data_IF_089945352734
#
_entry.id   IF_089945352734
#
_cell.length_a   1.000
_cell.length_b   1.000
_cell.length_c   1.000
_cell.angle_alpha   90.00
_cell.angle_beta   90.00
_cell.angle_gamma   90.00
#
_symmetry.space_group_name_H-M   'P 1'
#
loop_
_entity.id
_entity.type
_entity.pdbx_description
1 polymer ?
#
# COMPACT_ATOMS: atom_id res chain seq x y z
N UNK A 1 -5.47 27.89 19.05
CA UNK A 1 -4.84 27.38 17.56
C UNK A 1 -5.99 26.16 17.74
N UNK A 2 -6.32 25.28 16.93
CA UNK A 2 -7.01 23.83 16.53
C UNK A 2 -5.91 22.63 17.08
N UNK A 3 -7.04 21.92 18.11
CA UNK A 3 -6.20 20.67 18.14
C UNK A 3 -6.82 19.51 18.13
N UNK A 4 -6.49 18.49 18.06
CA UNK A 4 -7.12 17.03 17.42
C UNK A 4 -6.42 16.09 16.37
N UNK A 5 -7.90 15.16 16.39
CA UNK A 5 -7.68 14.25 15.23
C UNK A 5 -8.58 14.43 14.35
N UNK A 6 -8.35 14.49 12.59
CA UNK A 6 -8.96 14.78 11.98
C UNK A 6 -8.73 13.19 10.67
N UNK A 7 -9.73 13.32 10.65
CA UNK A 7 -9.98 11.78 9.54
C UNK A 7 -10.52 12.23 8.23
N UNK A 8 -9.36 11.83 7.04
CA UNK A 8 -9.28 12.26 5.76
C UNK A 8 -9.63 11.61 4.83
N UNK A 9 -10.86 10.86 4.28
CA UNK A 9 -10.49 10.04 2.97
C UNK A 9 -9.61 10.53 1.46
N UNK A 10 -8.93 9.83 1.77
CA UNK A 10 -7.96 10.73 0.83
C UNK A 10 -8.13 10.38 -0.47
N UNK A 11 -8.41 11.28 -1.71
CA UNK A 11 -8.73 10.88 -2.86
C UNK A 11 -7.17 10.01 -3.79
N UNK A 12 -7.85 9.53 -4.62
CA UNK A 12 -6.65 8.49 -5.82
C UNK A 12 -5.51 10.34 -6.53
N UNK A 13 -4.63 9.67 -6.62
CA UNK A 13 -3.71 10.48 -7.25
C UNK A 13 -3.14 11.40 -6.20
N UNK A 14 -3.85 11.47 -4.66
CA UNK A 14 -3.04 12.85 -3.91
C UNK A 14 -2.14 12.13 -3.54
N UNK A 15 -0.50 12.44 -2.52
CA UNK A 15 0.35 11.88 -1.51
C UNK A 15 -0.20 12.28 0.09
N UNK A 16 0.20 11.08 0.70
CA UNK A 16 -0.07 11.58 2.25
C UNK A 16 0.06 13.09 2.34
N UNK A 17 1.60 13.25 1.88
CA UNK A 17 1.56 14.52 2.47
C UNK A 17 1.47 15.79 1.78
N UNK A 18 0.62 15.61 0.53
CA UNK A 18 -0.09 16.04 0.17
C UNK A 18 -1.56 16.69 0.45
N UNK A 19 -2.08 15.99 1.34
CA UNK A 19 -3.46 16.17 2.19
C UNK A 19 -2.87 16.62 3.68
N UNK A 20 -1.70 15.92 3.92
CA UNK A 20 -1.58 17.44 5.62
C UNK A 20 -1.24 18.60 5.02
N UNK A 21 -0.53 18.88 3.83
CA UNK A 21 -0.51 19.98 3.32
C UNK A 21 -1.95 21.03 2.99
N UNK A 22 -3.02 20.28 2.34
CA UNK A 22 -4.44 20.58 2.69
C UNK A 22 -4.46 20.66 3.57
N UNK A 23 -4.95 19.91 4.84
CA UNK A 23 -5.05 20.17 6.26
C UNK A 23 -4.39 21.41 6.57
N UNK A 24 -3.19 21.63 6.73
CA UNK A 24 -2.54 22.84 7.01
C UNK A 24 -2.77 23.98 6.62
N UNK A 25 -3.64 24.13 5.45
CA UNK A 25 -3.80 25.59 4.69
C UNK A 25 -5.22 25.73 5.32
N UNK A 26 -6.12 24.30 5.36
CA UNK A 26 -7.77 24.67 5.61
C UNK A 26 -7.73 25.50 7.29
N UNK A 27 -6.79 24.55 8.32
CA UNK A 27 -6.98 24.97 9.59
C UNK A 27 -5.83 25.97 9.55
N UNK A 28 -4.98 26.80 8.88
CA UNK A 28 -3.83 27.87 9.25
C UNK A 28 -3.19 27.04 10.10
N UNK A 29 -2.00 26.37 9.97
CA UNK A 29 -1.63 25.63 11.23
C UNK A 29 -0.48 24.99 10.39
N UNK A 30 0.74 25.04 11.14
CA UNK A 30 1.58 24.09 10.36
C UNK A 30 1.67 23.37 11.15
N UNK A 31 1.61 22.54 12.46
CA UNK A 31 2.03 21.63 13.27
C UNK A 31 0.66 20.39 12.86
N UNK A 32 0.62 19.96 11.90
CA UNK A 32 -0.21 18.75 11.24
C UNK A 32 0.86 17.26 10.79
N UNK A 33 0.39 16.31 11.21
CA UNK A 33 1.09 14.80 10.93
C UNK A 33 -0.06 14.00 10.95
N UNK A 34 0.68 13.05 9.82
CA UNK A 34 -0.44 11.11 9.68
C UNK A 34 0.32 10.14 10.64
N UNK A 35 -0.88 9.39 10.70
CA UNK A 35 -0.48 8.11 11.29
C UNK A 35 -0.51 6.85 10.02
N UNK A 36 0.26 6.79 9.67
CA UNK A 36 0.53 5.95 8.22
C UNK A 36 0.53 6.62 7.21
N UNK A 37 0.97 5.43 6.07
CA UNK A 37 1.63 6.44 4.97
C UNK A 37 0.40 5.81 3.56
N UNK A 38 -0.60 6.61 2.96
CA UNK A 38 -1.02 5.89 1.83
C UNK A 38 0.01 6.71 0.66
N UNK A 39 -0.12 5.29 -0.07
CA UNK A 39 0.57 5.37 -1.52
C UNK A 39 -0.17 6.45 -2.69
N UNK A 40 0.36 7.34 -3.40
CA UNK A 40 -0.61 8.10 -4.71
C UNK A 40 -2.08 7.24 -5.39
N UNK A 41 -1.84 6.05 -5.16
CA UNK A 41 -2.70 5.30 -6.17
C UNK A 41 -3.88 4.13 -5.23
N UNK A 42 -3.44 4.14 -3.73
CA UNK A 42 -4.32 3.82 -2.70
C UNK A 42 -5.20 5.17 -2.48
N UNK A 43 -6.25 4.85 -1.92
CA UNK A 43 -7.76 5.97 -1.58
C UNK A 43 -7.56 5.62 -0.12
N UNK A 44 -8.68 6.50 0.91
CA UNK A 44 -9.23 5.69 1.84
C UNK A 44 -8.47 6.36 3.35
N UNK A 45 -8.98 5.81 4.60
CA UNK A 45 -8.81 6.25 5.55
C UNK A 45 -7.53 6.73 6.04
N UNK A 46 -7.06 8.54 5.91
CA UNK A 46 -6.01 8.91 6.36
C UNK A 46 -6.22 9.66 8.03
N UNK A 47 -5.58 8.95 8.85
CA UNK A 47 -5.52 9.63 10.20
C UNK A 47 -4.62 10.65 10.74
N UNK A 48 -5.27 11.85 10.96
CA UNK A 48 -3.92 13.11 11.11
C UNK A 48 -4.28 13.60 12.62
N UNK A 49 -3.08 14.14 13.15
CA UNK A 49 -3.27 14.95 13.96
C UNK A 49 -2.41 16.10 14.20
N UNK A 50 -3.70 16.94 14.29
CA UNK A 50 -3.58 19.09 14.49
C UNK A 50 -3.02 19.27 15.98
N UNK A 51 -2.40 20.10 15.63
CA UNK A 51 -1.49 20.97 17.30
C UNK A 51 -1.04 19.80 18.14
N UNK A 52 -1.85 19.65 19.13
CA UNK A 52 -1.44 18.73 20.59
C UNK A 52 -1.60 17.19 19.44
N UNK A 53 -3.05 17.31 19.25
CA UNK A 53 -3.22 15.91 18.28
C UNK A 53 -2.54 14.99 18.42
N UNK A 54 -1.18 15.98 17.40
CA UNK A 54 0.56 14.77 16.46
C UNK A 54 0.88 14.57 17.71
N UNK A 55 0.37 14.44 18.77
CA UNK A 55 1.57 13.49 19.76
C UNK A 55 0.61 12.16 20.11
N UNK A 56 -1.10 12.14 19.51
CA UNK A 56 -1.48 10.91 19.68
C UNK A 56 -1.05 10.24 18.93
N UNK A 57 -0.68 10.22 17.38
CA UNK A 57 -0.28 9.54 16.50
C UNK A 57 1.23 8.57 15.99
N UNK A 58 1.61 8.74 17.56
CA UNK A 58 2.44 7.60 17.78
C UNK A 58 2.07 6.72 18.78
N UNK A 59 0.73 6.59 19.18
CA UNK A 59 -0.14 5.40 19.81
C UNK A 59 -0.89 4.73 18.65
N UNK A 60 -1.11 5.46 17.62
CA UNK A 60 -2.46 5.10 16.24
C UNK A 60 -0.92 4.46 14.84
N UNK A 61 0.31 4.66 15.10
CA UNK A 61 0.80 4.03 13.77
C UNK A 61 0.88 2.69 13.74
N UNK A 62 1.03 2.10 15.03
CA UNK A 62 0.87 0.51 15.17
C UNK A 62 -0.48 -0.30 15.28
N UNK A 63 -1.37 0.25 14.96
CA UNK A 63 -2.89 -0.50 14.63
C UNK A 63 -2.88 -1.12 13.86
N UNK A 64 -3.78 -2.25 13.71
CA UNK A 64 -4.06 -2.96 12.34
C UNK A 64 -4.63 -2.16 11.69
N UNK A 65 -4.26 -2.85 10.76
CA UNK A 65 -4.97 -2.15 9.36
C UNK A 65 -6.02 -3.04 8.35
N UNK A 66 -6.76 -2.54 7.37
CA UNK A 66 -7.84 -3.39 6.54
C UNK A 66 -7.47 -2.68 5.27
N UNK A 67 -7.02 -3.76 4.15
CA UNK A 67 -7.41 -2.84 2.67
C UNK A 67 -8.32 -3.99 2.08
N UNK A 68 -8.40 -3.33 0.66
CA UNK A 68 -9.00 -4.29 -0.20
C UNK A 68 -8.14 -3.91 -1.28
N UNK A 69 -8.20 -4.73 -2.12
CA UNK A 69 -7.03 -4.40 -3.24
C UNK A 69 -7.68 -5.43 -4.39
N UNK A 70 -7.19 -5.31 -5.64
CA UNK A 70 -7.16 -5.67 -6.96
C UNK A 70 -5.99 -6.43 -7.33
N UNK A 71 -5.55 -8.07 -7.34
CA UNK A 71 -4.48 -8.67 -7.42
C UNK A 71 -4.85 -8.66 -9.13
N UNK A 72 -4.46 -8.41 -9.96
CA UNK A 72 -4.43 -9.18 -11.70
C UNK A 72 -3.34 -9.99 -12.05
N UNK A 73 -3.86 -10.61 -12.69
CA UNK A 73 -3.00 -12.17 -13.39
C UNK A 73 -2.76 -12.20 -14.27
N UNK A 74 -1.51 -12.75 -14.88
CA UNK A 74 -1.55 -12.09 -16.42
C UNK A 74 -0.10 -11.59 -16.96
N UNK A 75 0.17 -11.26 -15.91
CA UNK A 75 1.32 -10.30 -16.78
C UNK A 75 1.48 -9.35 -14.75
N UNK A 76 3.42 -8.58 -15.22
CA UNK A 76 4.37 -8.49 -14.25
C UNK A 76 4.59 -6.97 -15.18
N UNK A 77 4.37 -6.37 -13.46
CA UNK A 77 4.89 -4.94 -14.02
C UNK A 77 6.13 -4.42 -13.11
N UNK A 78 6.82 -3.34 -13.53
CA UNK A 78 8.07 -2.83 -12.99
C UNK A 78 7.86 -2.23 -11.66
N UNK A 79 6.73 -1.53 -11.56
CA UNK A 79 6.86 -1.79 -9.46
C UNK A 79 6.05 -2.68 -8.73
N UNK A 80 5.28 -3.58 -9.52
CA UNK A 80 4.48 -4.56 -9.02
C UNK A 80 2.89 -3.98 -8.72
N UNK A 81 2.36 -2.80 -9.02
CA UNK A 81 1.41 -1.95 -9.24
C UNK A 81 1.01 -1.74 -10.59
N UNK A 82 -0.43 -0.87 -10.40
CA UNK A 82 -0.89 -0.73 -11.80
C UNK A 82 -0.20 0.49 -11.82
N UNK A 83 0.29 1.23 -11.43
CA UNK A 83 1.55 2.44 -11.72
C UNK A 83 2.85 2.21 -13.05
N UNK A 84 3.24 0.98 -12.81
CA UNK A 84 4.53 0.39 -13.20
C UNK A 84 4.08 -0.46 -14.81
N UNK A 85 5.56 -0.19 -15.91
CA UNK A 85 5.42 -0.68 -17.26
C UNK A 85 5.44 -2.00 -17.45
N UNK A 86 4.19 -2.49 -17.93
CA UNK A 86 4.54 -4.34 -18.07
C UNK A 86 5.60 -4.82 -18.64
N UNK A 87 6.40 -5.85 -17.78
CA UNK A 87 7.30 -6.48 -18.18
C UNK A 87 7.17 -7.92 -18.49
N UNK A 88 7.70 -8.43 -19.45
CA UNK A 88 7.98 -9.83 -20.12
C UNK A 88 6.58 -9.93 -20.85
N UNK A 89 6.52 -11.36 -21.40
CA UNK A 89 5.27 -11.68 -22.28
C UNK A 89 3.71 -12.20 -21.32
N UNK A 90 2.59 -11.97 -21.26
CA UNK A 90 1.68 -11.76 -20.77
C UNK A 90 1.14 -13.54 -20.99
N UNK A 91 0.97 -14.24 -19.74
CA UNK A 91 1.02 -15.57 -20.17
C UNK A 91 -0.26 -16.21 -20.30
N UNK A 92 -0.72 -16.77 -21.09
CA UNK A 92 -1.38 -17.40 -22.25
C UNK A 92 -1.96 -18.61 -21.62
N UNK A 93 -2.03 -19.37 -20.20
CA UNK A 93 -2.60 -20.22 -19.89
C UNK A 93 -3.54 -20.00 -18.47
N UNK A 94 -3.96 -18.99 -18.46
CA UNK A 94 -4.75 -17.98 -17.71
C UNK A 94 -6.04 -19.09 -17.31
N UNK A 95 -6.67 -19.60 -18.32
CA UNK A 95 -7.41 -20.28 -18.53
C UNK A 95 -7.58 -22.00 -17.81
N UNK A 96 -6.41 -22.37 -17.59
CA UNK A 96 -6.32 -23.63 -16.60
C UNK A 96 -6.23 -23.60 -15.15
N UNK A 97 -6.06 -21.89 -14.58
CA UNK A 97 -5.91 -21.60 -13.33
C UNK A 97 -7.25 -21.59 -12.88
N UNK A 98 -7.57 -22.68 -11.59
CA UNK A 98 -9.31 -22.71 -11.55
C UNK A 98 -9.10 -21.58 -10.04
N UNK A 99 -9.98 -21.09 -9.42
CA UNK A 99 -10.62 -20.48 -8.60
C UNK A 99 -9.66 -21.25 -6.91
N UNK A 100 -9.92 -22.02 -7.15
CA UNK A 100 -9.29 -23.22 -5.77
C UNK A 100 -8.44 -22.77 -6.16
N UNK A 101 -7.16 -23.03 -7.22
CA UNK A 101 -5.90 -22.99 -6.97
C UNK A 101 -5.30 -21.39 -6.61
N UNK A 102 -6.42 -20.58 -6.67
CA UNK A 102 -5.67 -19.10 -7.00
C UNK A 102 -6.02 -18.77 -5.14
N UNK A 103 -7.26 -19.25 -4.85
CA UNK A 103 -7.22 -19.05 -2.85
C UNK A 103 -6.30 -20.19 -2.07
N UNK A 104 -6.15 -21.32 -2.61
CA UNK A 104 -5.16 -21.95 -1.84
C UNK A 104 -3.37 -21.33 -2.07
N UNK A 105 -3.33 -20.47 -2.90
CA UNK A 105 -2.20 -19.88 -3.57
C UNK A 105 -1.84 -18.64 -2.09
N UNK A 106 -2.70 -18.32 -1.42
CA UNK A 106 -3.06 -17.10 -0.49
C UNK A 106 -2.58 -17.76 1.02
N UNK A 107 -2.89 -18.96 0.91
CA UNK A 107 -2.68 -19.78 2.35
C UNK A 107 -1.13 -19.31 2.51
N UNK A 108 -0.37 -19.47 2.03
CA UNK A 108 1.35 -18.69 2.61
C UNK A 108 1.25 -17.38 3.51
N UNK A 109 0.38 -16.57 2.78
CA UNK A 109 0.35 -15.11 3.05
C UNK A 109 -0.27 -15.03 4.14
N UNK A 110 -0.71 -15.62 5.03
CA UNK A 110 -1.71 -15.53 6.12
C UNK A 110 -0.91 -15.98 7.19
N UNK A 111 -1.46 -15.45 8.69
CA UNK A 111 -0.42 -15.57 9.77
C UNK A 111 0.99 -14.63 9.82
N UNK A 112 2.16 -15.40 10.87
CA UNK A 112 3.25 -14.57 10.68
C UNK A 112 3.86 -15.10 9.53
N UNK A 113 4.75 -13.89 8.54
CA UNK A 113 4.96 -13.83 7.62
C UNK A 113 5.95 -13.30 7.60
N UNK A 114 7.48 -13.93 6.83
CA UNK A 114 8.40 -12.63 6.23
C UNK A 114 8.80 -11.69 5.09
N UNK A 115 8.17 -10.69 5.15
CA UNK A 115 7.64 -9.72 4.26
C UNK A 115 9.21 -9.17 3.96
N UNK A 116 9.27 -9.33 2.35
CA UNK A 116 10.74 -8.50 1.91
C UNK A 116 9.50 -7.56 1.56
N UNK A 117 10.03 -5.99 1.90
CA UNK A 117 9.20 -4.88 1.35
C UNK A 117 9.55 -4.76 -0.18
N UNK A 118 8.60 -4.06 -0.78
CA UNK A 118 8.91 -3.68 -2.36
C UNK A 118 9.91 -2.42 -2.11
N UNK A 119 10.94 -2.33 -2.91
CA UNK A 119 12.28 -1.78 -3.43
C UNK A 119 10.96 -0.55 -3.63
N UNK A 120 10.07 -0.51 -4.33
CA UNK A 120 9.34 1.19 -4.54
C UNK A 120 8.48 1.30 -3.72
N UNK A 121 8.78 1.35 -2.61
CA UNK A 121 8.20 1.73 -1.34
C UNK A 121 8.71 3.03 -0.33
N UNK A 122 7.93 3.67 1.04
CA UNK A 122 8.67 4.36 1.08
C UNK A 122 9.87 4.13 2.48
N UNK A 123 10.30 3.31 2.29
CA UNK A 123 11.37 2.64 3.20
C UNK A 123 12.63 3.46 3.39
N UNK A 124 13.12 3.97 4.17
CA UNK A 124 14.09 4.51 4.36
C UNK A 124 15.37 3.43 4.60
N UNK A 125 16.44 3.58 3.78
CA UNK A 125 17.46 3.05 3.50
C UNK A 125 18.78 3.87 3.48
N UNK A 126 19.90 3.89 4.57
CA UNK A 126 20.87 4.92 5.23
C UNK A 126 20.22 6.02 4.94
N UNK A 127 18.85 6.44 5.32
CA UNK A 127 17.97 7.68 5.52
C UNK A 127 17.64 8.05 4.15
N UNK A 128 17.46 7.48 2.85
CA UNK A 128 17.22 7.90 1.64
C UNK A 128 15.82 6.54 1.67
N UNK A 129 15.08 7.50 1.30
CA UNK A 129 13.88 6.30 0.54
C UNK A 129 13.82 5.68 -0.80
N UNK A 130 13.89 3.62 -0.10
CA UNK A 130 14.02 3.14 -1.14
C UNK A 130 13.30 3.51 -2.80
N UNK A 131 12.53 3.68 -2.83
CA UNK A 131 11.86 4.39 -4.28
C UNK A 131 12.94 5.43 -4.78
N UNK A 132 13.72 6.19 -4.27
CA UNK A 132 14.59 7.53 -4.80
C UNK A 132 15.50 6.72 -5.24
N UNK A 133 15.88 6.09 -4.44
CA UNK A 133 17.45 5.15 -4.82
C UNK A 133 17.11 3.95 -6.18
N UNK A 134 15.68 3.69 -6.25
CA UNK A 134 15.21 2.01 -7.19
C UNK A 134 15.03 3.15 -8.41
N UNK A 135 14.70 4.36 -8.48
CA UNK A 135 14.50 5.49 -9.85
C UNK A 135 16.01 6.25 -10.15
N UNK A 136 17.09 5.51 -9.42
CA UNK A 136 18.18 6.50 -9.37
C UNK A 136 19.12 5.32 -10.50
N UNK A 137 18.43 3.73 -10.02
CA UNK A 137 19.20 2.87 -11.11
C UNK A 137 20.15 2.14 -10.05
N UNK A 138 19.91 2.22 -8.50
CA UNK A 138 20.80 1.57 -7.90
C UNK A 138 19.82 0.17 -6.61
N UNK A 139 20.40 -0.84 -6.84
CA UNK A 139 19.85 -1.68 -6.14
C UNK A 139 20.08 -1.49 -4.75
N UNK A 140 18.54 -1.99 -4.34
CA UNK A 140 18.37 -1.90 -2.94
C UNK A 140 17.88 -3.43 -2.33
N UNK A 141 18.49 -3.77 -1.57
CA UNK A 141 18.62 -5.06 -0.97
C UNK A 141 17.56 -4.50 0.57
N UNK A 142 16.84 -4.94 0.52
CA UNK A 142 15.39 -4.56 1.77
C UNK A 142 15.81 -6.09 2.39
N UNK A 143 15.61 -5.68 3.92
CA UNK A 143 15.70 -6.87 4.83
C UNK A 143 14.08 -7.32 5.02
N UNK A 144 14.07 -8.73 5.17
CA UNK A 144 12.66 -9.34 5.53
C UNK A 144 11.88 -8.41 6.86
N UNK A 145 10.80 -8.15 6.83
CA UNK A 145 10.36 -8.26 8.14
C UNK A 145 9.21 -8.55 8.83
N UNK A 146 9.15 -9.05 9.91
CA UNK A 146 7.78 -9.74 10.39
C UNK A 146 6.59 -9.61 10.38
N UNK A 147 5.91 -9.47 9.60
CA UNK A 147 4.14 -8.83 9.65
C UNK A 147 3.34 -10.23 10.11
N UNK A 148 2.38 -10.24 10.79
CA UNK A 148 0.77 -10.73 10.87
C UNK A 148 -0.19 -10.28 10.21
N UNK A 149 -0.13 -11.09 9.10
CA UNK A 149 -1.84 -11.35 8.07
C UNK A 149 -2.78 -11.95 8.74
N UNK A 150 -3.53 -11.36 9.97
CA UNK A 150 -4.55 -12.01 10.60
C UNK A 150 -5.89 -12.05 10.03
N UNK A 151 -6.38 -11.66 8.44
CA UNK A 151 -7.10 -12.06 7.46
C UNK A 151 -6.55 -11.70 6.23
N UNK A 152 -7.04 -12.56 5.21
CA UNK A 152 -6.69 -12.19 3.57
C UNK A 152 -7.70 -13.35 3.53
N UNK A 153 -8.75 -12.80 2.49
CA UNK A 153 -9.65 -13.58 1.73
C UNK A 153 -10.10 -13.07 0.10
N UNK A 154 -10.08 -14.00 -0.67
CA UNK A 154 -10.02 -13.66 -2.07
C UNK A 154 -11.72 -13.63 -2.29
N UNK A 155 -13.02 -12.83 -1.74
CA UNK A 155 -14.05 -12.67 -2.11
C UNK A 155 -14.74 -12.69 -3.48
N UNK A 156 -14.05 -12.28 -4.45
CA UNK A 156 -14.00 -12.37 -5.97
C UNK A 156 -13.20 -12.56 -6.91
N UNK A 157 -13.38 -13.17 -7.83
CA UNK A 157 -12.33 -13.57 -8.30
C UNK A 157 -13.18 -13.20 -10.42
N UNK A 158 -12.72 -12.32 -11.11
CA UNK A 158 -13.39 -12.04 -12.35
C UNK A 158 -12.29 -12.57 -13.63
N UNK A 159 -13.00 -12.97 -14.56
CA UNK A 159 -12.00 -13.98 -15.53
C UNK A 159 -12.07 -12.43 -17.07
N UNK A 160 -11.14 -12.09 -17.77
CA UNK A 160 -10.74 -11.43 -18.70
C UNK A 160 -10.24 -12.35 -19.95
N UNK A 161 -10.25 -11.52 -20.63
CA UNK A 161 -9.91 -12.20 -21.73
C UNK A 161 -7.85 -13.00 -21.56
N UNK A 162 -7.17 -12.09 -21.17
CA UNK A 162 -5.94 -12.29 -20.89
C UNK A 162 -5.56 -12.01 -19.63
N UNK A 163 -6.43 -12.09 -18.49
CA UNK A 163 -6.35 -11.29 -17.17
C UNK A 163 -7.28 -12.15 -16.02
N UNK A 164 -6.65 -12.31 -14.96
CA UNK A 164 -7.86 -12.87 -14.18
C UNK A 164 -7.74 -11.31 -12.81
N UNK A 165 -8.62 -11.19 -12.74
CA UNK A 165 -8.70 -10.24 -11.62
C UNK A 165 -9.20 -10.91 -10.01
N UNK A 166 -8.70 -10.49 -9.13
CA UNK A 166 -8.85 -11.13 -7.93
C UNK A 166 -8.77 -10.21 -6.48
N UNK A 167 -10.33 -9.66 -6.07
CA UNK A 167 -10.25 -9.03 -5.23
C UNK A 167 -9.87 -9.59 -3.49
N UNK A 168 -9.14 -8.77 -3.03
CA UNK A 168 -8.32 -9.26 -1.81
C UNK A 168 -9.02 -8.17 -0.67
N UNK A 169 -9.05 -8.86 0.20
CA UNK A 169 -9.35 -8.19 1.68
C UNK A 169 -8.36 -8.65 3.11
#
# INVERSE_FOLDING_TARGET
MASGIVLVDKPLGLSSHGAVSGVRKALDTKKVGHAGTLDPAATGLLVMGVGAGTRLLTYLVGLDKSYTATLRLGYETTTDDAEGEKVGETSTDLGSVSDEAIRAALEPFRGEIDQVPSTYSAIKVEGKRAYDLARSGQEVELRSRRVTVSHLEAPSITRGEDVIDVELV
#
